data_IF_681956043100
#
_entry.id   IF_681956043100
#
_cell.length_a   1.000
_cell.length_b   1.000
_cell.length_c   1.000
_cell.angle_alpha   90.00
_cell.angle_beta   90.00
_cell.angle_gamma   90.00
#
_symmetry.space_group_name_H-M   'P 1'
#
loop_
_entity.id
_entity.type
_entity.pdbx_description
1 polymer ?
#
# COMPACT_ATOMS: atom_id res chain seq x y z
N UNK A 1 -21.46 5.94 0.98
CA UNK A 1 -20.12 6.70 1.38
C UNK A 1 -19.79 5.16 1.70
N UNK A 2 -18.46 4.95 0.57
CA UNK A 2 -17.98 3.95 0.02
C UNK A 2 -16.42 3.96 1.13
N UNK A 3 -16.52 3.41 2.05
CA UNK A 3 -15.09 2.89 2.56
C UNK A 3 -13.84 1.97 2.22
N UNK A 4 -12.71 2.15 2.19
CA UNK A 4 -11.90 1.91 1.54
C UNK A 4 -11.72 0.09 2.29
N UNK A 5 -12.05 -0.45 1.41
CA UNK A 5 -11.57 -2.42 2.17
C UNK A 5 -9.91 -2.36 1.81
N UNK A 6 -9.69 -3.28 2.86
CA UNK A 6 -8.32 -4.15 2.89
C UNK A 6 -8.38 -5.33 1.99
N UNK A 7 -7.87 -5.43 0.84
CA UNK A 7 -8.25 -6.06 -0.41
C UNK A 7 -6.29 -7.07 -0.43
N UNK A 8 -4.97 -6.83 0.11
CA UNK A 8 -4.08 -6.99 0.56
C UNK A 8 -3.38 -6.53 -1.24
N UNK A 9 -3.72 -5.36 -1.37
CA UNK A 9 -3.34 -4.70 -2.63
C UNK A 9 -2.56 -3.26 -2.26
N UNK A 10 -2.73 -3.17 -0.85
CA UNK A 10 -2.16 -1.61 -0.51
C UNK A 10 -1.68 -2.09 0.96
N UNK A 11 -0.19 -1.45 1.23
CA UNK A 11 0.43 -1.54 2.42
C UNK A 11 -0.56 -1.64 3.39
N UNK A 12 -0.45 -2.15 4.73
CA UNK A 12 -1.29 -1.94 5.76
C UNK A 12 -1.09 -0.79 6.18
N UNK A 13 -0.06 -0.10 6.54
CA UNK A 13 0.14 0.97 7.40
C UNK A 13 -0.34 2.32 6.47
N UNK A 14 -0.20 2.39 5.12
CA UNK A 14 -0.92 2.78 4.61
C UNK A 14 -2.76 3.22 4.68
N UNK A 15 -3.40 1.73 4.21
CA UNK A 15 -4.69 1.64 4.65
C UNK A 15 -5.38 1.86 5.84
N UNK A 16 -4.30 1.94 7.15
CA UNK A 16 -4.74 1.91 8.28
C UNK A 16 -5.06 3.75 8.47
N UNK A 17 -3.85 4.18 7.56
CA UNK A 17 -4.17 5.59 7.60
C UNK A 17 -5.00 6.46 7.31
N UNK A 18 -5.22 6.13 6.30
CA UNK A 18 -6.80 6.59 5.18
C UNK A 18 -7.72 6.21 5.92
N UNK A 19 -8.50 4.71 6.61
CA UNK A 19 -9.40 4.85 7.24
C UNK A 19 -9.93 5.59 8.66
N UNK A 20 -8.14 5.58 9.40
CA UNK A 20 -8.50 6.78 10.44
C UNK A 20 -8.70 7.76 10.28
N UNK A 21 -9.05 8.57 8.95
CA UNK A 21 -9.38 9.86 8.68
C UNK A 21 -10.53 9.80 9.03
N UNK A 22 -11.45 8.50 9.34
CA UNK A 22 -12.78 8.65 9.55
C UNK A 22 -12.79 7.98 10.77
N UNK A 23 -12.05 8.08 12.02
CA UNK A 23 -12.21 7.41 13.12
C UNK A 23 -13.32 8.09 14.30
N UNK A 24 -13.26 9.64 14.02
CA UNK A 24 -14.38 10.37 14.81
C UNK A 24 -15.70 9.62 14.69
N UNK A 25 -15.88 8.87 13.22
CA UNK A 25 -17.46 8.30 12.89
C UNK A 25 -18.04 7.14 13.50
N UNK A 26 -16.27 6.57 13.94
CA UNK A 26 -16.62 4.97 14.44
C UNK A 26 -17.12 5.17 15.74
N UNK A 27 -16.51 5.81 16.64
CA UNK A 27 -16.89 5.73 18.05
C UNK A 27 -18.37 5.44 17.90
N UNK A 28 -18.90 6.66 17.92
CA UNK A 28 -20.76 6.53 17.78
C UNK A 28 -21.28 5.88 17.26
N UNK A 29 -20.72 4.62 16.34
CA UNK A 29 -21.97 4.15 15.65
C UNK A 29 -21.33 3.00 15.67
N UNK A 30 -19.83 2.30 15.92
CA UNK A 30 -19.37 0.82 15.09
C UNK A 30 -18.93 0.09 16.55
N UNK A 31 -18.54 0.59 17.55
CA UNK A 31 -17.59 0.24 18.81
C UNK A 31 -16.04 0.24 18.87
N UNK A 32 -15.73 1.49 17.79
CA UNK A 32 -14.52 1.98 17.91
C UNK A 32 -13.84 1.57 16.96
N UNK A 33 -13.05 2.14 16.72
CA UNK A 33 -11.58 1.98 15.47
C UNK A 33 -11.43 0.86 14.85
N UNK A 34 -11.16 -0.26 15.65
CA UNK A 34 -10.52 -1.10 15.66
C UNK A 34 -11.65 -2.88 14.91
N UNK A 35 -12.83 -2.70 15.85
CA UNK A 35 -13.79 -3.55 15.09
C UNK A 35 -14.13 -2.92 13.58
N UNK A 36 -14.11 -1.55 13.50
CA UNK A 36 -14.81 -1.52 12.10
C UNK A 36 -13.58 -1.48 10.88
N UNK A 37 -12.33 -0.98 11.63
CA UNK A 37 -11.12 -1.70 10.79
C UNK A 37 -11.26 -3.14 10.22
N UNK A 38 -11.39 -4.36 11.32
CA UNK A 38 -11.49 -5.60 11.03
C UNK A 38 -12.78 -6.06 10.11
N UNK A 39 -13.75 -5.31 10.29
CA UNK A 39 -14.83 -5.47 9.29
C UNK A 39 -14.69 -4.91 8.23
N UNK A 40 -13.83 -3.88 7.62
CA UNK A 40 -12.94 -3.82 6.40
C UNK A 40 -12.32 -4.61 5.64
N UNK A 41 -11.46 -5.63 6.45
CA UNK A 41 -10.72 -6.42 5.62
C UNK A 41 -11.13 -7.19 4.38
N UNK A 42 -11.43 -7.37 3.89
CA UNK A 42 -12.09 -8.97 3.14
C UNK A 42 -11.85 -9.83 3.49
N UNK A 43 -12.69 -10.80 3.41
CA UNK A 43 -12.81 -11.78 4.37
C UNK A 43 -12.24 -13.05 3.74
N UNK A 44 -11.96 -13.43 2.12
CA UNK A 44 -10.44 -14.23 1.93
C UNK A 44 -9.15 -14.08 2.80
N UNK A 45 -9.07 -13.08 3.48
CA UNK A 45 -7.42 -12.58 4.14
C UNK A 45 -8.02 -12.80 5.66
N UNK A 46 -7.87 -13.90 5.96
CA UNK A 46 -7.85 -15.05 6.86
C UNK A 46 -6.55 -13.95 8.33
N UNK A 47 -7.77 -13.37 9.58
CA UNK A 47 -7.13 -13.10 10.57
C UNK A 47 -7.01 -13.83 11.87
N UNK A 48 -6.74 -13.70 12.80
CA UNK A 48 -6.80 -14.52 13.67
C UNK A 48 -7.84 -14.45 14.61
N UNK A 49 -8.48 -15.34 15.92
CA UNK A 49 -9.76 -14.80 16.20
C UNK A 49 -9.88 -14.21 16.88
N UNK A 50 -8.75 -13.40 17.81
CA UNK A 50 -8.20 -12.57 18.68
C UNK A 50 -7.90 -11.62 18.13
N UNK A 51 -7.76 -9.94 18.45
CA UNK A 51 -6.96 -8.62 17.77
C UNK A 51 -7.57 -7.80 18.97
N UNK A 52 -6.36 -7.94 19.60
CA UNK A 52 -6.85 -6.62 20.92
C UNK A 52 -6.41 -4.90 20.21
N UNK A 53 -5.81 -5.04 19.69
CA UNK A 53 -4.88 -3.48 18.95
C UNK A 53 -4.50 -3.39 17.34
N UNK A 54 -4.66 -2.34 16.92
CA UNK A 54 -4.01 -2.06 15.90
C UNK A 54 -3.02 -2.68 15.56
N UNK A 55 -2.09 -2.41 16.50
CA UNK A 55 -0.10 -3.05 16.29
C UNK A 55 -0.73 -4.66 16.05
N UNK A 56 -1.03 -5.16 16.83
CA UNK A 56 -2.09 -7.14 16.12
C UNK A 56 -2.47 -7.01 14.60
N UNK A 57 -3.62 -5.92 14.49
CA UNK A 57 -4.11 -6.29 13.04
C UNK A 57 -2.96 -5.60 12.26
N UNK A 58 -2.64 -4.81 12.54
CA UNK A 58 -0.88 -4.58 11.33
C UNK A 58 -0.39 -5.45 11.01
N UNK A 59 0.23 -6.32 11.95
CA UNK A 59 1.30 -7.32 12.17
C UNK A 59 0.96 -8.46 11.45
N UNK A 60 -0.75 -8.58 11.76
CA UNK A 60 -1.70 -9.70 10.83
C UNK A 60 -1.94 -9.90 9.37
N UNK A 61 -1.92 -8.70 9.08
CA UNK A 61 -2.05 -8.39 7.68
C UNK A 61 -0.85 -7.95 6.91
N UNK A 62 0.69 -7.97 7.65
CA UNK A 62 1.90 -8.08 7.08
C UNK A 62 2.18 -9.80 6.77
N UNK A 63 1.78 -10.51 7.85
CA UNK A 63 2.10 -11.86 7.83
C UNK A 63 1.25 -12.82 6.43
N UNK A 64 0.48 -12.03 6.49
CA UNK A 64 -0.98 -12.64 5.54
C UNK A 64 -0.01 -12.92 4.11
N UNK A 65 -0.12 -13.81 3.53
CA UNK A 65 0.14 -14.64 2.14
C UNK A 65 -0.22 -13.32 0.88
N UNK A 66 -1.52 -12.46 1.24
CA UNK A 66 -1.83 -11.52 0.15
C UNK A 66 -0.82 -10.51 0.02
N UNK A 67 -0.53 -10.17 1.34
CA UNK A 67 0.53 -8.52 1.62
C UNK A 67 1.62 -9.42 0.78
N UNK A 68 2.65 -10.27 1.11
CA UNK A 68 3.43 -11.30 0.69
C UNK A 68 3.69 -11.21 -1.11
N UNK A 69 2.53 -11.41 -1.84
CA UNK A 69 2.37 -11.72 -3.07
C UNK A 69 2.50 -9.99 -3.52
N UNK A 70 1.59 -8.79 -3.02
CA UNK A 70 1.88 -7.78 -3.32
C UNK A 70 3.63 -6.89 -3.29
N UNK A 71 3.84 -7.13 -2.35
CA UNK A 71 4.90 -7.08 -2.15
C UNK A 71 6.23 -7.44 -3.30
N UNK A 72 6.04 -8.72 -3.14
CA UNK A 72 6.60 -9.36 -4.12
C UNK A 72 6.71 -9.12 -5.73
N UNK A 73 5.26 -8.58 -6.07
CA UNK A 73 4.98 -8.38 -7.28
C UNK A 73 5.43 -6.83 -7.51
N UNK A 74 5.32 -5.70 -6.72
CA UNK A 74 6.14 -4.58 -6.76
C UNK A 74 6.83 -4.48 -6.57
N UNK A 75 8.23 -5.29 -6.09
CA UNK A 75 9.36 -5.68 -6.24
C UNK A 75 9.96 -6.16 -7.47
N UNK A 76 9.04 -7.41 -8.13
CA UNK A 76 9.61 -7.66 -9.21
C UNK A 76 9.17 -6.34 -10.86
N UNK A 77 8.55 -5.49 -10.39
CA UNK A 77 7.35 -4.51 -11.23
C UNK A 77 8.72 -3.38 -11.21
N UNK A 78 9.32 -2.88 -9.92
CA UNK A 78 10.32 -2.14 -9.83
C UNK A 78 11.79 -2.04 -10.21
N UNK A 79 11.84 -3.41 -10.44
CA UNK A 79 13.19 -4.09 -11.04
C UNK A 79 12.97 -3.65 -12.75
N UNK A 80 11.94 -3.95 -12.80
CA UNK A 80 11.82 -4.30 -14.88
C UNK A 80 11.71 -2.69 -15.23
N UNK A 81 11.82 -1.65 -13.93
CA UNK A 81 11.44 -0.63 -14.44
C UNK A 81 12.97 0.09 -15.00
N UNK A 82 13.41 0.11 -15.76
CA UNK A 82 14.97 0.35 -16.68
C UNK A 82 14.74 1.91 -16.23
N UNK A 83 15.68 2.87 -15.78
CA UNK A 83 16.06 3.76 -15.18
C UNK A 83 16.80 4.08 -16.60
N UNK A 84 15.95 5.36 -17.26
CA UNK A 84 16.55 5.67 -18.43
C UNK A 84 16.88 6.63 -18.19
N UNK A 85 18.42 7.19 -17.85
CA UNK A 85 19.00 8.47 -17.90
C UNK A 85 18.41 9.90 -18.87
N UNK A 86 18.14 10.82 -18.23
CA UNK A 86 17.90 12.33 -19.18
C UNK A 86 19.39 12.51 -19.38
N UNK A 87 20.15 12.05 -20.59
CA UNK A 87 21.46 12.46 -21.35
C UNK A 87 21.43 13.87 -20.57
N UNK A 88 22.08 14.18 -19.98
CA UNK A 88 22.78 16.10 -19.85
C UNK A 88 22.58 16.43 -21.40
N UNK A 89 22.24 17.19 -21.68
CA UNK A 89 22.28 18.05 -23.01
C UNK A 89 23.52 17.82 -23.84
N UNK A 90 23.49 16.95 -24.73
CA UNK A 90 24.64 17.31 -25.87
C UNK A 90 24.64 18.47 -26.63
N UNK A 91 25.68 19.26 -26.13
CA UNK A 91 25.24 20.68 -27.27
C UNK A 91 26.17 19.60 -28.08
N UNK A 92 25.14 19.49 -29.55
CA UNK A 92 25.91 19.49 -30.95
C UNK A 92 26.34 20.63 -31.86
N UNK A 93 27.32 20.96 -31.09
CA UNK A 93 27.74 22.09 -32.25
C UNK A 93 29.85 21.48 -32.64
N UNK A 94 29.46 20.21 -33.69
CA UNK A 94 30.36 19.95 -34.58
C UNK A 94 30.15 19.75 -36.15
N UNK A 95 29.84 20.91 -36.69
CA UNK A 95 30.15 20.66 -38.08
C UNK A 95 31.57 20.60 -38.01
N UNK A 96 32.36 20.15 -37.94
CA UNK A 96 34.06 20.49 -39.00
C UNK A 96 33.57 19.65 -40.28
N UNK A 97 33.28 21.10 -40.95
CA UNK A 97 33.51 21.16 -42.57
C UNK A 97 35.00 21.03 -42.99
N UNK A 98 35.36 19.70 -43.00
CA UNK A 98 36.90 19.38 -43.55
C UNK A 98 36.90 20.64 -45.21
N UNK A 99 37.56 21.61 -45.81
CA UNK A 99 38.25 21.43 -46.43
C UNK A 99 37.21 21.91 -47.70
#
# INVERSE_FOLDING_TARGET
MDFPKYDGNIHPDEWIHDIQKYDYMWYKNCGGFLKTAISLVDPIIKLPDEIRDIEELRSALKENITFTVFKNTNKKKLQSLKYIPESRGELSLQITSDE
#
